data_IF_812379190463
#
_entry.id   IF_812379190463
#
_cell.length_a   1.000
_cell.length_b   1.000
_cell.length_c   1.000
_cell.angle_alpha   90.00
_cell.angle_beta   90.00
_cell.angle_gamma   90.00
#
_symmetry.space_group_name_H-M   'P 1'
#
loop_
_entity.id
_entity.type
_entity.pdbx_description
1 polymer ?
#
# COMPACT_ATOMS: atom_id res chain seq x y z
N UNK A 1 -8.66 -5.86 115.92
CA UNK A 1 -8.52 -4.93 114.81
C UNK A 1 -8.43 -5.88 114.37
N UNK A 2 -9.46 -6.16 113.07
CA UNK A 2 -9.59 -6.73 112.00
C UNK A 2 -8.67 -5.82 110.83
N UNK A 3 -8.39 -6.69 109.86
CA UNK A 3 -7.27 -5.87 108.52
C UNK A 3 -8.49 -5.19 107.22
N UNK A 4 -7.56 -4.13 107.09
CA UNK A 4 -7.92 -3.34 106.09
C UNK A 4 -8.64 -4.09 104.77
N UNK A 5 -9.35 -4.11 103.64
CA UNK A 5 -9.75 -4.62 102.03
C UNK A 5 -8.45 -4.10 101.50
N UNK A 6 -8.58 -5.51 100.54
CA UNK A 6 -7.81 -5.58 99.16
C UNK A 6 -8.11 -4.46 98.50
N UNK A 7 -7.22 -4.03 97.90
CA UNK A 7 -7.10 -2.65 96.70
C UNK A 7 -8.07 -3.60 95.50
N UNK A 8 -9.47 -3.46 95.48
CA UNK A 8 -9.94 -3.28 94.48
C UNK A 8 -9.47 -2.61 93.47
N UNK A 9 -8.85 -2.94 92.35
CA UNK A 9 -7.96 -2.03 91.18
C UNK A 9 -9.45 -1.44 90.99
N UNK A 10 -9.20 0.19 90.83
CA UNK A 10 -10.26 0.98 90.38
C UNK A 10 -10.42 0.49 88.78
N UNK A 11 -11.46 0.19 88.53
CA UNK A 11 -11.93 0.31 86.64
C UNK A 11 -11.22 1.41 86.51
N UNK A 12 -10.65 1.70 85.35
CA UNK A 12 -10.01 3.14 84.83
C UNK A 12 -11.21 3.26 84.04
N UNK A 13 -12.25 4.12 84.11
CA UNK A 13 -13.38 4.44 83.74
C UNK A 13 -12.75 5.52 82.23
N UNK A 14 -13.49 5.37 81.28
CA UNK A 14 -13.60 6.15 80.06
C UNK A 14 -14.83 6.73 79.24
N UNK A 15 -14.80 7.19 78.14
CA UNK A 15 -16.12 8.21 78.33
C UNK A 15 -16.98 7.12 77.53
N UNK A 16 -15.89 5.76 76.81
CA UNK A 16 -16.62 4.18 76.40
C UNK A 16 -17.96 4.00 77.54
N UNK A 17 -17.40 4.17 78.87
CA UNK A 17 -18.25 3.92 79.51
C UNK A 17 -19.69 4.58 79.90
N UNK A 18 -19.83 5.87 79.24
CA UNK A 18 -20.49 6.76 79.21
C UNK A 18 -22.42 6.08 78.62
N UNK A 19 -23.38 6.52 79.17
CA UNK A 19 -24.79 5.97 78.76
C UNK A 19 -25.62 7.26 78.24
N UNK A 20 -25.82 7.14 77.13
CA UNK A 20 -27.18 8.05 76.24
C UNK A 20 -28.28 8.33 77.35
N UNK A 21 -28.33 7.70 78.12
CA UNK A 21 -29.99 7.98 79.19
C UNK A 21 -28.93 8.44 80.33
N UNK A 22 -29.25 10.74 80.50
CA UNK A 22 -28.35 10.93 81.33
C UNK A 22 -28.44 10.67 82.90
N UNK A 23 -29.50 9.64 83.58
CA UNK A 23 -29.69 9.62 84.65
C UNK A 23 -28.41 8.43 85.38
N UNK A 24 -28.02 7.81 83.99
CA UNK A 24 -27.04 6.66 84.18
C UNK A 24 -25.47 7.03 84.36
N UNK A 25 -25.52 8.48 83.77
CA UNK A 25 -24.03 9.37 83.93
C UNK A 25 -23.52 9.55 84.83
N UNK A 26 -24.13 9.68 86.32
CA UNK A 26 -23.90 10.46 87.94
C UNK A 26 -22.97 9.30 88.37
N UNK A 27 -22.77 7.69 87.97
CA UNK A 27 -21.93 7.02 88.72
C UNK A 27 -21.12 6.26 87.59
N UNK A 28 -20.95 6.33 86.11
CA UNK A 28 -20.67 6.29 85.42
C UNK A 28 -18.65 6.01 85.26
N UNK A 29 -18.25 6.98 85.77
CA UNK A 29 -17.35 7.55 85.74
C UNK A 29 -16.76 7.86 87.40
N UNK A 30 -15.78 7.02 88.05
CA UNK A 30 -15.45 7.01 89.19
C UNK A 30 -14.64 8.67 89.67
N UNK A 31 -14.78 9.29 88.59
CA UNK A 31 -13.62 10.17 88.74
C UNK A 31 -14.62 11.66 88.63
N UNK A 32 -15.59 11.49 87.88
CA UNK A 32 -16.50 12.69 87.81
C UNK A 32 -17.83 12.50 88.75
N UNK A 33 -18.07 13.59 89.43
CA UNK A 33 -19.47 13.66 90.33
C UNK A 33 -20.49 14.39 89.81
N UNK A 34 -21.36 14.04 89.08
CA UNK A 34 -22.71 14.79 88.45
C UNK A 34 -23.72 14.12 89.08
N UNK A 35 -24.09 13.91 90.63
CA UNK A 35 -25.03 13.75 91.33
C UNK A 35 -25.61 14.52 91.02
N UNK A 36 -27.09 14.09 91.13
CA UNK A 36 -28.37 15.24 91.18
C UNK A 36 -28.08 15.60 93.15
N UNK A 37 -28.04 17.23 92.72
CA UNK A 37 -28.17 17.66 94.43
C UNK A 37 -26.26 17.70 94.95
N UNK A 38 -25.41 17.43 93.62
CA UNK A 38 -23.95 17.89 94.55
C UNK A 38 -23.33 19.06 94.99
N UNK A 39 -22.91 18.81 96.10
CA UNK A 39 -22.22 19.58 96.71
C UNK A 39 -21.44 20.75 95.64
N UNK A 40 -21.72 22.11 96.10
CA UNK A 40 -21.20 23.42 94.94
C UNK A 40 -19.60 23.28 94.86
N UNK A 41 -19.19 22.64 96.08
CA UNK A 41 -17.43 22.40 95.44
C UNK A 41 -16.59 21.17 94.83
N UNK A 42 -17.96 20.14 94.80
CA UNK A 42 -17.02 19.20 93.38
C UNK A 42 -17.95 19.65 92.19
N UNK A 43 -18.33 20.75 91.94
CA UNK A 43 -19.13 20.85 90.49
C UNK A 43 -16.98 21.39 90.10
N UNK A 44 -16.60 22.15 90.24
CA UNK A 44 -15.20 22.22 89.58
C UNK A 44 -13.81 21.03 89.44
N UNK A 45 -14.22 19.80 90.10
CA UNK A 45 -13.51 18.65 89.99
C UNK A 45 -14.36 18.33 88.92
N UNK A 46 -15.31 17.82 88.58
CA UNK A 46 -16.30 17.25 87.37
C UNK A 46 -15.63 17.81 86.69
N UNK A 47 -15.98 19.28 86.66
CA UNK A 47 -16.13 19.60 85.09
C UNK A 47 -14.33 19.82 84.53
N UNK A 48 -13.30 19.70 85.46
CA UNK A 48 -12.00 19.50 84.49
C UNK A 48 -12.23 18.11 84.13
N UNK A 49 -12.58 17.16 84.99
CA UNK A 49 -12.22 15.66 84.61
C UNK A 49 -13.20 15.60 83.45
N UNK A 50 -14.45 16.13 82.91
CA UNK A 50 -14.95 15.62 81.74
C UNK A 50 -13.99 16.36 80.69
N UNK A 51 -13.49 17.46 80.94
CA UNK A 51 -12.74 18.16 79.66
C UNK A 51 -11.16 17.70 79.99
N UNK A 52 -10.69 16.66 80.55
CA UNK A 52 -9.70 15.27 80.48
C UNK A 52 -9.94 14.46 79.36
N UNK A 53 -11.54 14.01 80.16
CA UNK A 53 -12.32 12.55 78.68
C UNK A 53 -12.24 12.96 77.45
N UNK A 54 -12.69 14.39 77.07
CA UNK A 54 -12.61 15.19 76.28
C UNK A 54 -11.54 14.82 75.48
N UNK A 55 -10.23 15.57 75.93
CA UNK A 55 -8.65 15.17 75.76
C UNK A 55 -8.55 13.87 75.07
N UNK A 56 -8.91 12.78 75.61
CA UNK A 56 -8.62 11.24 75.93
C UNK A 56 -9.26 11.11 74.96
N UNK A 57 -10.38 11.40 74.51
CA UNK A 57 -11.03 10.53 73.15
C UNK A 57 -10.44 11.58 71.66
N UNK A 58 -10.19 12.68 72.29
CA UNK A 58 -9.27 13.45 71.11
C UNK A 58 -8.11 12.94 70.41
N UNK A 59 -7.31 12.17 71.96
CA UNK A 59 -5.94 11.63 71.70
C UNK A 59 -5.84 10.21 70.92
N UNK A 60 -7.29 9.60 70.96
CA UNK A 60 -7.60 8.64 70.23
C UNK A 60 -8.07 8.55 68.93
N UNK A 61 -8.63 9.61 68.83
CA UNK A 61 -9.58 9.62 67.26
C UNK A 61 -8.71 10.99 66.50
N UNK A 62 -7.78 11.21 66.92
CA UNK A 62 -6.79 12.50 66.83
C UNK A 62 -5.88 11.95 65.34
N UNK A 63 -5.49 10.79 65.52
CA UNK A 63 -3.93 10.14 64.75
C UNK A 63 -3.04 10.69 65.34
N UNK A 64 -2.88 11.15 66.71
CA UNK A 64 -1.59 11.21 67.22
C UNK A 64 -0.62 10.15 67.81
N UNK A 65 -1.41 8.84 67.87
CA UNK A 65 -0.94 7.92 68.14
C UNK A 65 0.05 7.15 67.07
N UNK A 66 1.06 6.68 67.33
CA UNK A 66 1.90 5.75 66.25
C UNK A 66 1.95 4.50 67.10
N UNK A 67 1.17 4.03 66.07
CA UNK A 67 1.45 1.83 66.31
C UNK A 67 2.89 1.28 66.84
N UNK A 68 2.95 0.79 67.73
CA UNK A 68 4.36 -0.04 68.03
C UNK A 68 4.04 -1.43 67.38
N UNK A 69 4.91 -2.88 67.76
CA UNK A 69 5.09 -3.92 66.94
C UNK A 69 5.64 -4.02 65.83
N UNK A 70 5.01 -5.17 64.97
CA UNK A 70 5.39 -5.19 63.74
C UNK A 70 4.76 -5.09 62.52
N UNK A 71 4.94 -5.19 61.72
CA UNK A 71 3.65 -5.01 59.98
C UNK A 71 2.43 -5.61 60.48
N UNK A 72 2.48 -6.86 60.80
CA UNK A 72 0.82 -7.77 60.78
C UNK A 72 0.86 -7.77 62.15
N UNK A 73 1.92 -7.16 63.20
CA UNK A 73 1.37 -7.36 65.09
C UNK A 73 1.61 -6.44 65.50
N UNK A 74 0.77 -5.40 65.07
CA UNK A 74 0.22 -3.89 65.80
C UNK A 74 -0.22 -3.74 67.58
N UNK A 75 0.45 -2.96 68.08
CA UNK A 75 0.34 -2.77 69.73
C UNK A 75 0.69 -1.09 69.59
N UNK A 76 -0.83 -0.61 70.40
CA UNK A 76 -0.93 0.46 71.12
C UNK A 76 -1.54 0.65 72.39
N UNK A 77 -1.31 2.02 72.67
CA UNK A 77 -1.66 1.90 74.16
C UNK A 77 -2.41 3.51 73.72
N UNK A 78 -3.91 3.03 74.07
CA UNK A 78 -4.88 4.38 73.82
C UNK A 78 -4.77 5.20 74.74
N UNK A 79 -5.62 6.17 74.61
CA UNK A 79 -5.47 7.61 75.69
C UNK A 79 -6.50 7.18 76.91
N UNK A 80 -7.74 6.20 76.11
CA UNK A 80 -9.16 5.82 76.79
C UNK A 80 -8.74 4.52 77.15
N UNK A 81 -8.71 4.25 78.83
CA UNK A 81 -8.37 3.54 79.90
C UNK A 81 -9.32 2.07 79.56
N UNK A 82 -10.15 1.84 78.59
CA UNK A 82 -11.08 1.06 77.99
C UNK A 82 -10.36 -0.43 78.85
N UNK A 83 -10.90 -1.34 79.07
CA UNK A 83 -10.50 -2.60 79.55
C UNK A 83 -10.78 -4.01 79.00
N UNK A 84 -11.80 -3.68 78.20
CA UNK A 84 -13.01 -4.63 77.20
C UNK A 84 -12.78 -4.24 75.99
N UNK A 85 -13.10 -4.87 74.57
CA UNK A 85 -13.37 -4.33 73.54
C UNK A 85 -15.15 -4.37 72.90
N UNK A 86 -15.62 -3.34 72.78
CA UNK A 86 -17.10 -2.90 72.46
C UNK A 86 -17.26 -2.42 71.56
N UNK A 87 -18.47 -2.36 71.01
CA UNK A 87 -18.62 -1.50 69.73
C UNK A 87 -18.85 -0.24 69.32
N UNK A 88 -18.39 0.41 68.98
CA UNK A 88 -17.83 2.31 68.82
C UNK A 88 -16.33 2.80 69.38
N UNK A 89 -16.27 1.72 69.83
CA UNK A 89 -14.59 2.10 70.02
C UNK A 89 -13.62 2.63 68.99
N UNK A 90 -13.45 3.22 68.50
CA UNK A 90 -12.65 4.42 67.70
C UNK A 90 -11.18 4.90 67.95
N UNK A 91 -9.98 4.41 66.92
CA UNK A 91 -9.04 4.87 67.11
C UNK A 91 -8.21 5.58 65.70
N UNK A 92 -7.56 6.29 65.79
CA UNK A 92 -7.04 6.97 64.81
C UNK A 92 -5.48 6.65 64.94
N UNK A 93 -4.76 5.90 63.91
CA UNK A 93 -3.17 5.85 64.37
C UNK A 93 -1.93 5.85 63.18
N UNK A 94 -1.26 6.34 63.59
CA UNK A 94 -0.29 6.27 62.52
C UNK A 94 0.59 5.31 62.68
N UNK A 95 0.83 4.44 60.95
CA UNK A 95 1.82 3.12 61.16
C UNK A 95 2.95 3.65 60.94
N UNK A 96 3.73 2.44 61.55
CA UNK A 96 5.39 2.65 61.46
C UNK A 96 5.96 1.58 60.06
N UNK A 97 5.13 0.74 59.40
CA UNK A 97 6.01 -0.32 58.56
C UNK A 97 4.54 -0.16 57.83
N UNK A 98 4.55 -0.67 56.96
CA UNK A 98 3.97 -1.45 55.70
C UNK A 98 3.52 -2.82 55.67
N UNK A 99 2.16 -2.96 56.21
CA UNK A 99 1.50 -4.39 56.51
C UNK A 99 1.79 -5.18 54.88
N UNK A 100 2.44 -6.54 55.53
CA UNK A 100 2.75 -7.30 54.42
C UNK A 100 1.67 -8.84 54.33
N UNK A 101 0.61 -8.63 55.28
CA UNK A 101 -0.64 -9.59 55.05
C UNK A 101 -1.34 -9.21 55.53
N UNK A 102 -2.16 -10.22 56.28
CA UNK A 102 -3.45 -10.20 57.35
C UNK A 102 -2.49 -9.69 58.80
N UNK A 103 -3.23 -8.44 59.32
CA UNK A 103 -2.80 -7.65 60.67
C UNK A 103 -3.49 -7.51 61.58
N UNK A 104 -3.13 -7.49 62.83
CA UNK A 104 -3.67 -7.82 64.20
C UNK A 104 -3.72 -6.17 64.71
N UNK A 105 -4.25 -5.99 65.84
CA UNK A 105 -4.07 -4.68 66.69
C UNK A 105 -4.39 -4.94 68.28
N UNK A 106 -3.33 -5.18 69.04
CA UNK A 106 -3.99 -5.45 70.68
C UNK A 106 -3.69 -3.56 70.77
N UNK A 107 -4.99 -3.58 71.75
CA UNK A 107 -5.10 -2.26 72.39
C UNK A 107 -4.75 -2.40 74.00
N UNK A 108 -4.42 -1.58 74.71
CA UNK A 108 -4.30 -1.28 75.75
C UNK A 108 -3.62 -3.05 76.70
N UNK A 109 -3.06 -3.75 75.84
CA UNK A 109 -2.76 -4.84 76.28
C UNK A 109 -4.10 -6.18 76.50
N UNK A 110 -5.36 -5.90 76.12
CA UNK A 110 -6.46 -6.64 76.00
C UNK A 110 -6.30 -7.88 75.25
N UNK A 111 -5.66 -8.13 74.68
CA UNK A 111 -5.50 -8.79 73.50
C UNK A 111 -5.69 -8.71 71.47
N UNK A 112 -4.53 -9.58 71.12
CA UNK A 112 -5.28 -8.93 69.50
C UNK A 112 -6.11 -9.23 68.97
N UNK A 113 -6.48 -8.52 68.06
CA UNK A 113 -8.03 -8.82 67.50
C UNK A 113 -7.62 -8.10 65.85
N UNK A 114 -8.03 -9.26 65.11
CA UNK A 114 -8.00 -8.93 63.66
C UNK A 114 -8.15 -7.40 62.81
N UNK A 115 -7.50 -6.93 62.19
CA UNK A 115 -7.80 -6.02 61.46
C UNK A 115 -8.22 -6.39 59.77
N UNK A 116 -9.52 -5.69 59.81
CA UNK A 116 -10.57 -5.57 58.54
C UNK A 116 -10.82 -5.08 57.58
N UNK A 117 -10.89 -5.19 56.34
CA UNK A 117 -11.64 -4.15 55.12
C UNK A 117 -12.59 -4.49 55.04
N UNK A 118 -13.05 -3.66 53.89
CA UNK A 118 -14.76 -3.98 53.14
C UNK A 118 -13.80 -4.11 52.14
N UNK A 119 -14.75 -4.66 51.35
CA UNK A 119 -14.35 -5.03 49.56
C UNK A 119 -15.56 -5.23 49.21
N UNK A 120 -15.76 -5.54 47.88
CA UNK A 120 -16.94 -5.81 46.93
C UNK A 120 -18.04 -7.09 47.56
N UNK A 121 -16.88 -8.16 48.43
CA UNK A 121 -17.23 -9.28 48.72
C UNK A 121 -17.67 -9.07 50.18
N UNK A 122 -17.58 -8.57 50.51
CA UNK A 122 -17.77 -8.35 52.32
C UNK A 122 -16.00 -7.80 52.85
N UNK A 123 -15.72 -8.17 54.07
CA UNK A 123 -15.43 -7.89 55.06
C UNK A 123 -14.43 -8.99 54.42
N UNK A 124 -12.56 -8.53 54.55
CA UNK A 124 -11.72 -9.59 54.49
C UNK A 124 -10.51 -9.06 55.31
N UNK A 125 -9.54 -9.75 55.32
CA UNK A 125 -8.57 -9.67 56.24
C UNK A 125 -7.70 -8.80 55.05
N UNK A 126 -6.58 -8.53 56.10
CA UNK A 126 -5.92 -7.12 54.83
C UNK A 126 -4.77 -8.37 54.09
N UNK A 127 -4.35 -8.03 52.36
CA UNK A 127 -3.49 -8.44 52.07
C UNK A 127 -2.31 -8.31 51.65
N UNK A 128 -2.08 -6.90 52.40
CA UNK A 128 -0.68 -6.33 52.14
C UNK A 128 -0.80 -4.71 51.74
N UNK A 129 0.00 -3.77 51.95
CA UNK A 129 -0.02 -2.41 51.49
C UNK A 129 -1.43 -1.77 51.81
N UNK A 130 -2.37 -2.27 52.41
CA UNK A 130 -3.96 -1.44 53.08
C UNK A 130 -3.10 -0.70 54.21
N UNK A 131 -2.33 -1.13 54.73
CA UNK A 131 -1.26 0.09 55.54
C UNK A 131 -0.29 0.08 55.60
N UNK A 132 0.06 1.77 55.60
CA UNK A 132 1.31 2.45 54.68
C UNK A 132 2.17 3.26 56.08
N UNK A 133 3.14 3.14 55.83
CA UNK A 133 4.62 3.54 57.09
C UNK A 133 4.03 5.07 56.55
N UNK A 134 3.78 5.84 57.85
CA UNK A 134 3.50 7.22 57.64
C UNK A 134 2.03 7.69 57.71
N UNK A 135 1.31 6.70 57.09
CA UNK A 135 0.17 6.66 57.26
C UNK A 135 -0.98 6.92 58.28
N UNK A 136 -1.97 7.44 58.14
CA UNK A 136 -2.96 7.68 59.33
C UNK A 136 -4.19 6.72 59.23
N UNK A 137 -4.55 5.76 59.97
CA UNK A 137 -5.91 5.11 59.47
C UNK A 137 -6.73 4.95 60.72
N UNK A 138 -8.38 4.88 60.54
CA UNK A 138 -9.12 4.88 61.14
C UNK A 138 -9.81 3.46 61.49
N UNK A 139 -9.61 2.58 62.68
CA UNK A 139 -9.70 1.62 63.02
C UNK A 139 -11.16 1.61 64.20
N UNK A 140 -12.14 0.83 63.86
CA UNK A 140 -13.27 0.70 64.65
C UNK A 140 -13.76 -0.52 64.95
N UNK A 141 -13.84 -1.00 66.46
CA UNK A 141 -14.05 -2.05 66.90
C UNK A 141 -15.56 -2.56 66.53
N UNK A 142 -15.94 -3.98 65.93
CA UNK A 142 -17.31 -4.42 65.72
C UNK A 142 -17.00 -5.68 66.39
N UNK A 143 -17.97 -6.32 67.21
CA UNK A 143 -18.06 -7.83 67.65
C UNK A 143 -18.57 -8.56 66.97
N UNK A 144 -19.46 -8.31 65.39
CA UNK A 144 -19.47 -9.21 64.23
C UNK A 144 -18.53 -9.55 63.13
N UNK A 145 -17.37 -8.56 63.27
CA UNK A 145 -16.64 -9.02 62.48
C UNK A 145 -15.62 -10.20 62.52
N UNK A 146 -14.92 -10.71 61.49
CA UNK A 146 -14.27 -12.22 61.37
C UNK A 146 -14.90 -12.89 62.47
N UNK A 147 -16.12 -13.60 61.42
CA UNK A 147 -16.98 -14.69 61.65
C UNK A 147 -17.95 -14.31 63.71
N UNK A 148 -18.02 -13.54 63.69
CA UNK A 148 -18.25 -12.99 65.46
C UNK A 148 -17.18 -12.80 66.50
N UNK A 149 -15.71 -13.15 66.05
CA UNK A 149 -14.62 -13.17 67.09
C UNK A 149 -14.52 -11.91 67.40
N UNK A 150 -15.04 -10.49 66.99
CA UNK A 150 -14.67 -9.43 66.94
C UNK A 150 -13.17 -8.92 66.08
N UNK A 151 -13.01 -7.79 65.61
CA UNK A 151 -12.02 -7.55 65.17
C UNK A 151 -12.46 -5.44 64.51
N UNK A 152 -11.27 -5.32 64.59
CA UNK A 152 -10.88 -3.66 64.03
C UNK A 152 -11.44 -3.46 62.58
N UNK A 153 -12.19 -2.85 62.24
CA UNK A 153 -12.63 -2.50 60.74
C UNK A 153 -11.65 -1.19 60.19
N UNK A 154 -10.92 -1.48 59.33
CA UNK A 154 -10.28 -0.32 58.69
C UNK A 154 -11.06 0.82 57.57
N UNK A 155 -11.25 1.94 58.30
CA UNK A 155 -11.78 2.45 57.22
C UNK A 155 -11.60 3.21 56.06
N UNK A 156 -10.23 3.40 55.91
CA UNK A 156 -9.21 4.05 54.88
C UNK A 156 -8.31 3.41 54.31
N UNK A 157 -8.19 2.23 54.14
CA UNK A 157 -6.94 1.20 53.23
C UNK A 157 -6.69 2.25 52.43
N UNK A 158 -5.19 2.09 51.95
CA UNK A 158 -4.45 2.69 51.38
C UNK A 158 -5.17 1.73 50.18
N UNK A 159 -5.69 2.70 48.52
CA UNK A 159 -5.49 1.58 47.49
C UNK A 159 -4.64 2.01 46.61
N UNK A 160 -4.95 0.55 45.88
CA UNK A 160 -3.58 0.41 44.94
C UNK A 160 -4.46 0.83 43.38
N UNK A 161 -3.97 1.47 42.95
CA UNK A 161 -4.36 2.46 41.62
C UNK A 161 -3.12 2.28 40.08
N UNK A 162 -2.30 0.88 40.52
CA UNK A 162 -1.59 0.61 39.84
C UNK A 162 -2.21 -0.06 38.94
N UNK A 163 -3.68 -0.53 38.88
CA UNK A 163 -4.35 -1.30 37.72
C UNK A 163 -5.26 -0.65 36.66
N UNK A 164 -5.00 1.08 36.98
CA UNK A 164 -6.20 2.09 36.63
C UNK A 164 -5.31 2.55 34.71
N UNK A 165 -6.00 2.40 33.77
CA UNK A 165 -5.63 3.34 32.95
C UNK A 165 -5.44 5.15 33.06
N UNK A 166 -3.95 5.79 33.01
CA UNK A 166 -4.50 7.69 33.60
C UNK A 166 -4.70 7.91 31.88
N UNK A 167 -5.07 9.25 31.99
CA UNK A 167 -5.28 9.96 30.76
C UNK A 167 -4.06 10.58 30.49
N UNK A 168 -2.81 10.41 30.90
CA UNK A 168 -1.66 11.50 30.98
C UNK A 168 -0.36 10.53 31.04
N UNK A 169 -0.76 9.18 30.82
CA UNK A 169 0.56 7.79 31.34
C UNK A 169 0.69 7.10 29.95
N UNK A 170 1.97 6.51 29.52
CA UNK A 170 2.46 5.41 28.61
C UNK A 170 1.26 4.25 29.06
N UNK A 171 0.94 3.30 28.33
CA UNK A 171 0.30 1.70 28.90
C UNK A 171 0.86 1.46 27.84
N UNK A 172 1.14 -0.11 28.57
CA UNK A 172 1.48 -1.56 27.88
C UNK A 172 0.57 -1.88 28.07
N UNK A 173 -0.13 -2.71 27.16
CA UNK A 173 -1.06 -3.72 27.22
C UNK A 173 -0.88 -5.01 26.78
N UNK A 174 -0.59 -5.72 27.16
CA UNK A 174 0.39 -7.10 26.77
C UNK A 174 -0.93 -8.04 26.58
N UNK A 175 -1.63 -8.86 25.93
CA UNK A 175 -2.19 -10.13 25.65
C UNK A 175 -3.90 -9.48 25.74
N UNK A 176 -4.59 -8.63 26.02
CA UNK A 176 -5.22 -7.46 26.34
C UNK A 176 -6.41 -7.44 24.79
N UNK A 177 -7.71 -7.78 25.06
CA UNK A 177 -8.74 -6.95 24.27
C UNK A 177 -9.51 -6.35 25.01
N UNK A 178 -9.21 -5.11 23.98
CA UNK A 178 -10.71 -4.18 24.61
C UNK A 178 -11.50 -4.18 23.95
N UNK A 179 -12.40 -4.86 24.40
CA UNK A 179 -14.36 -4.26 24.34
C UNK A 179 -15.11 -3.66 24.70
N UNK A 180 -14.32 -2.82 25.75
CA UNK A 180 -15.38 -1.61 26.23
C UNK A 180 -14.44 -0.55 27.54
N UNK A 181 -14.41 0.52 26.97
CA UNK A 181 -15.02 1.30 25.73
C UNK A 181 -14.25 0.61 24.45
N UNK A 182 -15.09 0.92 23.36
CA UNK A 182 -14.72 0.78 22.54
C UNK A 182 -13.48 1.92 21.78
N UNK A 183 -12.55 1.75 20.80
CA UNK A 183 -11.63 1.95 20.31
C UNK A 183 -12.08 2.89 19.15
N UNK A 184 -12.99 3.86 18.70
CA UNK A 184 -13.78 4.27 17.64
C UNK A 184 -13.25 4.92 16.83
N UNK A 185 -11.97 5.66 17.58
CA UNK A 185 -11.15 7.04 16.50
C UNK A 185 -9.82 6.40 16.83
N UNK A 186 -8.87 5.26 16.95
CA UNK A 186 -7.61 5.44 17.02
C UNK A 186 -7.14 5.68 16.25
N UNK A 187 -5.67 6.98 16.44
CA UNK A 187 -4.84 7.44 15.50
C UNK A 187 -3.77 6.85 16.25
N UNK A 188 -2.99 5.75 15.19
CA UNK A 188 -1.94 5.03 15.21
C UNK A 188 -0.97 5.90 14.63
N UNK A 189 -0.06 6.11 15.43
CA UNK A 189 1.59 6.84 15.21
C UNK A 189 2.34 6.21 14.75
N UNK A 190 3.30 5.49 13.82
CA UNK A 190 4.43 4.44 13.45
C UNK A 190 4.11 3.41 14.26
N UNK A 191 2.64 2.34 13.75
CA UNK A 191 2.33 1.28 14.10
C UNK A 191 2.07 0.20 13.42
N UNK A 192 2.97 -1.13 13.01
CA UNK A 192 3.08 -2.59 12.45
C UNK A 192 1.83 -2.79 12.85
N UNK A 193 1.03 -3.23 11.58
CA UNK A 193 -0.47 -4.11 11.75
C UNK A 193 -0.30 -5.26 11.00
N UNK A 194 -0.23 -6.73 11.91
CA UNK A 194 -0.58 -8.00 10.78
C UNK A 194 -2.51 -8.16 10.25
N UNK A 195 -2.71 -8.22 9.07
CA UNK A 195 -3.76 -8.59 8.67
C UNK A 195 -4.96 -7.22 8.61
N UNK A 196 -4.31 -6.52 8.45
CA UNK A 196 -5.63 -4.88 8.88
C UNK A 196 -6.25 -4.96 7.79
N UNK A 197 -7.06 -4.91 8.01
CA UNK A 197 -8.72 -4.81 6.34
C UNK A 197 -8.67 -2.80 6.54
N UNK A 198 -8.80 -2.55 6.02
CA UNK A 198 -8.92 -1.15 5.41
C UNK A 198 -9.91 -1.01 4.75
N UNK A 199 -11.17 -0.56 5.78
CA UNK A 199 -12.49 -0.11 5.32
C UNK A 199 -12.93 1.38 4.85
N UNK A 200 -12.73 1.77 3.44
CA UNK A 200 -13.30 3.53 3.78
C UNK A 200 -12.24 4.90 4.26
N UNK A 201 -10.82 4.15 3.88
CA UNK A 201 -10.17 4.94 4.47
C UNK A 201 -9.39 5.90 3.34
N UNK A 202 -8.69 6.94 3.62
CA UNK A 202 -8.09 7.63 2.67
C UNK A 202 -6.65 7.21 3.22
N UNK A 203 -5.69 7.43 2.41
CA UNK A 203 -4.32 6.83 2.34
C UNK A 203 -3.55 8.08 1.68
N UNK A 204 -2.94 9.21 2.75
CA UNK A 204 -2.41 10.22 2.15
C UNK A 204 -0.97 10.45 1.89
N UNK A 205 -0.33 10.53 1.15
CA UNK A 205 1.11 10.33 0.84
C UNK A 205 1.57 8.57 1.35
N UNK A 206 1.12 7.57 1.01
CA UNK A 206 1.54 6.54 1.46
C UNK A 206 2.44 5.87 0.51
N UNK A 207 3.70 5.37 1.43
CA UNK A 207 4.59 4.17 0.48
C UNK A 207 4.01 2.72 0.64
N UNK A 208 3.87 2.65 -0.43
CA UNK A 208 2.88 1.15 -0.49
C UNK A 208 4.12 -0.03 -0.50
N UNK A 209 4.66 -0.96 0.16
CA UNK A 209 5.07 -1.92 -0.28
C UNK A 209 4.34 -3.22 -0.22
N UNK A 210 4.59 -4.25 -1.09
CA UNK A 210 3.52 -5.07 -1.70
C UNK A 210 4.81 -6.06 -1.22
N UNK A 211 3.80 -7.35 -1.02
CA UNK A 211 4.42 -8.83 -1.66
C UNK A 211 5.27 -8.85 -2.44
N UNK A 212 6.73 -9.22 -2.04
CA UNK A 212 7.60 -9.57 -3.15
C UNK A 212 8.04 -10.83 -3.32
N UNK A 213 8.12 -11.12 -4.86
CA UNK A 213 8.89 -12.34 -5.16
C UNK A 213 9.32 -12.22 -5.98
N UNK A 214 10.47 -13.40 -6.40
CA UNK A 214 11.30 -13.52 -8.13
C UNK A 214 10.54 -14.27 -8.94
N UNK A 215 9.40 -14.91 -8.32
CA UNK A 215 8.29 -15.48 -9.53
C UNK A 215 7.11 -15.59 -8.98
N UNK A 216 6.49 -14.22 -8.83
CA UNK A 216 5.07 -14.25 -8.63
C UNK A 216 4.18 -15.25 -9.00
N UNK A 217 3.15 -16.21 -8.36
CA UNK A 217 2.24 -16.62 -9.06
C UNK A 217 0.89 -16.81 -7.92
N UNK A 218 0.61 -15.69 -7.71
CA UNK A 218 -0.75 -15.72 -6.89
C UNK A 218 -1.58 -15.91 -7.91
N UNK A 219 -3.03 -16.77 -6.89
CA UNK A 219 -4.08 -17.31 -7.74
C UNK A 219 -5.56 -16.53 -7.08
N UNK A 220 -4.93 -16.51 -5.43
CA UNK A 220 -6.05 -15.72 -4.87
C UNK A 220 -6.83 -14.50 -5.57
N UNK A 221 -7.89 -14.06 -5.32
CA UNK A 221 -8.16 -12.86 -5.38
C UNK A 221 -7.98 -11.62 -5.45
N UNK A 222 -7.54 -10.88 -5.37
CA UNK A 222 -6.67 -9.68 -4.90
C UNK A 222 -5.28 -9.69 -4.96
N UNK A 223 -4.96 -10.94 -4.61
CA UNK A 223 -3.67 -11.38 -3.89
C UNK A 223 -2.42 -10.82 -4.70
N UNK A 224 -1.92 -9.51 -4.74
CA UNK A 224 -1.05 -8.66 -5.02
C UNK A 224 0.65 -8.79 -5.06
N UNK A 225 1.00 -9.21 -5.76
CA UNK A 225 3.02 -9.11 -5.84
C UNK A 225 3.59 -8.13 -6.53
N UNK A 226 4.78 -8.16 -6.31
CA UNK A 226 5.45 -7.46 -7.17
C UNK A 226 6.59 -8.62 -7.47
N UNK A 227 6.86 -8.69 -8.75
CA UNK A 227 8.04 -9.19 -9.30
C UNK A 227 9.07 -8.93 -8.95
N UNK A 228 10.00 -8.83 -8.24
CA UNK A 228 11.20 -8.17 -8.07
C UNK A 228 12.40 -8.39 -9.75
N UNK A 229 12.10 -9.59 -10.05
CA UNK A 229 13.28 -9.78 -11.25
C UNK A 229 12.67 -9.26 -12.47
N UNK A 230 11.24 -9.28 -12.86
CA UNK A 230 10.85 -8.70 -14.35
C UNK A 230 10.05 -7.78 -14.32
N UNK A 231 10.21 -6.59 -12.25
CA UNK A 231 9.88 -5.67 -12.75
C UNK A 231 7.90 -5.30 -12.79
N UNK A 232 7.47 -6.31 -12.90
CA UNK A 232 6.18 -6.38 -13.52
C UNK A 232 4.77 -6.55 -11.89
N UNK A 233 3.88 -6.11 -12.28
CA UNK A 233 2.88 -6.33 -11.16
C UNK A 233 2.15 -7.83 -11.60
N UNK A 234 2.51 -9.18 -10.72
CA UNK A 234 1.74 -10.00 -10.36
C UNK A 234 -0.30 -9.90 -9.82
N UNK A 235 -1.16 -10.37 -9.95
CA UNK A 235 -2.48 -10.06 -9.11
C UNK A 235 -3.08 -11.81 -9.78
N UNK A 236 -3.88 -12.06 -8.28
CA UNK A 236 -4.50 -13.33 -8.44
C UNK A 236 -6.18 -12.69 -9.05
N UNK A 237 -6.38 -13.74 -9.67
CA UNK A 237 -7.99 -13.22 -10.58
C UNK A 237 -8.81 -14.11 -9.89
N UNK A 238 -8.64 -15.16 -8.74
CA UNK A 238 -9.10 -16.41 -8.61
C UNK A 238 -8.76 -17.88 -8.68
N UNK A 239 -8.53 -17.69 -10.21
CA UNK A 239 -7.97 -18.71 -11.13
C UNK A 239 -6.90 -18.83 -11.39
N UNK A 240 -6.28 -17.71 -11.73
CA UNK A 240 -4.59 -17.87 -12.23
C UNK A 240 -3.94 -16.87 -11.91
N UNK A 241 -2.94 -16.19 -12.09
CA UNK A 241 -1.75 -14.97 -12.04
C UNK A 241 -1.99 -13.72 -13.13
N UNK A 242 -1.99 -12.92 -13.19
CA UNK A 242 -2.28 -11.83 -14.43
C UNK A 242 -1.40 -10.82 -13.99
N UNK A 243 -1.01 -10.74 -15.48
CA UNK A 243 0.24 -10.14 -15.35
C UNK A 243 0.20 -8.46 -15.55
N UNK A 244 0.76 -7.23 -15.18
CA UNK A 244 0.09 -5.85 -15.55
C UNK A 244 1.43 -5.58 -15.84
N UNK A 245 2.04 -5.41 -17.68
CA UNK A 245 3.11 -5.05 -18.12
C UNK A 245 3.38 -3.76 -18.35
N UNK A 246 4.79 -3.51 -17.69
CA UNK A 246 4.65 -2.10 -18.18
C UNK A 246 5.05 -1.53 -19.53
N UNK A 247 4.77 -0.19 -19.67
CA UNK A 247 4.14 -0.10 -21.16
C UNK A 247 5.53 0.63 -21.42
N UNK A 248 6.29 0.09 -22.84
CA UNK A 248 7.43 0.65 -23.13
C UNK A 248 7.77 2.12 -23.18
N UNK A 249 9.07 2.93 -22.92
CA UNK A 249 9.27 4.31 -22.54
C UNK A 249 9.01 4.38 -24.59
N UNK A 250 8.68 6.15 -24.35
CA UNK A 250 8.49 6.93 -25.58
C UNK A 250 7.07 6.18 -26.43
N UNK A 251 6.35 5.62 -25.77
CA UNK A 251 5.29 5.21 -26.56
C UNK A 251 4.61 5.87 -27.24
N UNK A 252 3.84 6.10 -28.45
CA UNK A 252 3.38 7.18 -28.97
C UNK A 252 2.03 6.48 -29.83
N UNK A 253 1.19 7.56 -30.31
CA UNK A 253 0.03 6.87 -31.02
C UNK A 253 0.22 6.36 -32.41
N UNK A 254 -0.44 5.25 -32.40
CA UNK A 254 -0.08 4.07 -33.93
C UNK A 254 1.11 3.69 -34.49
N UNK A 255 1.86 3.29 -32.69
CA UNK A 255 2.87 2.33 -32.70
C UNK A 255 2.20 0.84 -32.29
N UNK A 256 2.83 0.44 -32.59
CA UNK A 256 2.70 -1.20 -32.34
C UNK A 256 3.84 -1.95 -31.05
N UNK A 257 3.10 -2.29 -30.01
CA UNK A 257 3.61 -3.00 -28.82
C UNK A 257 3.97 -4.64 -29.52
N UNK A 258 5.03 -4.69 -28.96
CA UNK A 258 5.69 -6.15 -28.98
C UNK A 258 6.26 -7.16 -27.99
N UNK A 259 6.20 -8.37 -27.92
CA UNK A 259 7.11 -9.19 -27.00
C UNK A 259 8.74 -9.25 -27.06
N UNK A 260 9.20 -8.99 -26.54
CA UNK A 260 10.98 -9.71 -26.69
C UNK A 260 11.36 -10.59 -26.00
N UNK A 261 10.77 -10.89 -24.52
CA UNK A 261 10.75 -11.77 -23.86
C UNK A 261 9.31 -12.43 -22.89
N UNK A 262 9.81 -13.39 -22.27
CA UNK A 262 8.75 -13.57 -21.44
C UNK A 262 8.33 -12.48 -20.37
N UNK A 263 7.58 -11.69 -20.15
CA UNK A 263 6.76 -10.72 -19.87
C UNK A 263 7.83 -9.13 -19.81
N UNK A 264 8.46 -9.43 -21.01
CA UNK A 264 9.01 -7.90 -21.36
C UNK A 264 8.65 -7.40 -22.85
N UNK A 265 7.81 -6.35 -22.56
CA UNK A 265 7.75 -5.75 -24.33
C UNK A 265 8.39 -4.80 -24.50
N UNK A 266 8.30 -4.30 -25.80
CA UNK A 266 9.43 -3.56 -26.47
C UNK A 266 7.98 -3.00 -27.75
N UNK A 267 8.63 -1.36 -28.38
CA UNK A 267 7.87 -0.24 -29.05
C UNK A 267 8.55 -0.83 -30.98
N UNK A 268 7.71 -0.94 -31.82
CA UNK A 268 8.05 -0.34 -32.89
C UNK A 268 7.19 0.54 -33.01
N UNK A 269 8.05 1.55 -33.43
CA UNK A 269 7.42 3.02 -34.04
C UNK A 269 6.14 3.04 -35.06
N UNK A 270 5.41 3.53 -35.41
CA UNK A 270 4.46 3.38 -36.60
C UNK A 270 5.08 3.65 -38.00
N UNK A 271 4.77 3.08 -39.04
CA UNK A 271 5.48 3.06 -40.03
C UNK A 271 4.71 4.16 -41.15
N UNK A 272 5.89 4.18 -41.99
CA UNK A 272 5.60 5.40 -43.15
C UNK A 272 4.17 4.56 -44.24
N UNK A 273 3.73 5.59 -45.50
CA UNK A 273 2.91 5.56 -46.17
C UNK A 273 3.29 3.79 -47.04
N UNK A 274 2.52 3.05 -47.33
CA UNK A 274 2.82 1.93 -48.21
C UNK A 274 3.94 0.99 -47.35
N UNK A 275 4.43 0.89 -46.43
CA UNK A 275 5.17 0.03 -45.54
C UNK A 275 3.80 -1.02 -45.25
N UNK A 276 4.39 -2.52 -45.25
CA UNK A 276 3.72 -3.56 -44.85
C UNK A 276 4.98 -4.01 -43.09
N UNK A 277 3.88 -4.45 -42.26
CA UNK A 277 4.32 -5.38 -41.55
C UNK A 277 4.79 -6.21 -41.58
N UNK A 278 6.29 -6.63 -41.24
CA UNK A 278 7.20 -8.20 -41.76
C UNK A 278 8.11 -8.30 -40.36
N UNK A 279 8.37 -9.94 -40.13
CA UNK A 279 9.31 -10.13 -39.93
C UNK A 279 11.12 -10.22 -40.05
N UNK A 280 11.89 -9.40 -39.22
CA UNK A 280 13.05 -9.26 -39.59
C UNK A 280 13.33 -10.60 -39.84
N UNK A 281 15.07 -10.32 -40.29
CA UNK A 281 15.52 -11.68 -41.51
C UNK A 281 16.30 -12.46 -39.73
N UNK A 282 16.24 -12.31 -38.79
CA UNK A 282 16.56 -12.97 -37.59
C UNK A 282 15.41 -13.43 -36.77
N UNK A 283 14.29 -13.73 -37.28
CA UNK A 283 12.78 -13.68 -36.90
C UNK A 283 12.74 -13.51 -35.25
N UNK A 284 13.36 -12.55 -34.95
CA UNK A 284 13.31 -11.99 -33.54
C UNK A 284 12.54 -10.86 -33.62
N UNK A 285 12.13 -10.09 -34.20
CA UNK A 285 10.77 -8.81 -34.10
C UNK A 285 10.45 -8.73 -35.25
N UNK A 286 9.01 -7.83 -35.18
CA UNK A 286 8.01 -7.45 -36.39
C UNK A 286 9.26 -5.97 -36.95
N UNK A 287 8.95 -5.52 -38.21
CA UNK A 287 10.04 -4.84 -38.92
C UNK A 287 8.78 -3.94 -39.74
N UNK A 288 8.99 -2.79 -39.96
CA UNK A 288 8.18 -2.39 -41.65
C UNK A 288 9.14 -2.80 -42.81
N UNK A 289 8.64 -3.07 -43.70
CA UNK A 289 9.38 -3.21 -44.97
C UNK A 289 8.73 -2.78 -46.62
N UNK A 290 9.24 -2.59 -47.41
CA UNK A 290 8.21 -2.44 -48.49
C UNK A 290 8.76 -3.24 -49.68
N UNK A 291 8.07 -4.16 -50.37
CA UNK A 291 8.34 -4.48 -51.83
C UNK A 291 7.94 -5.77 -52.41
N UNK A 292 6.67 -6.26 -51.44
CA UNK A 292 6.19 -7.55 -52.28
C UNK A 292 4.78 -7.37 -52.58
N UNK A 293 4.32 -6.10 -52.74
CA UNK A 293 3.46 -6.10 -53.48
C UNK A 293 3.43 -5.31 -55.25
N UNK A 294 2.06 -4.84 -55.74
CA UNK A 294 2.05 -4.51 -56.61
C UNK A 294 3.33 -3.45 -56.95
N UNK A 295 3.41 -3.08 -57.97
CA UNK A 295 4.73 -1.78 -58.44
C UNK A 295 3.98 -0.60 -57.56
N UNK A 296 5.33 0.37 -57.26
CA UNK A 296 4.85 1.43 -56.73
C UNK A 296 4.54 2.48 -57.55
N UNK A 297 4.93 2.69 -59.33
CA UNK A 297 4.81 3.18 -60.36
C UNK A 297 4.93 2.11 -61.16
N UNK A 298 3.78 2.42 -62.46
CA UNK A 298 3.50 1.78 -63.84
C UNK A 298 3.63 2.58 -65.05
N UNK A 299 4.54 3.11 -65.62
CA UNK A 299 4.80 3.86 -67.04
C UNK A 299 4.29 2.78 -68.28
N UNK A 300 4.17 3.84 -69.59
CA UNK A 300 3.08 2.88 -70.64
C UNK A 300 3.50 3.88 -71.85
N UNK A 301 3.87 3.19 -72.43
CA UNK A 301 3.58 4.45 -73.75
C UNK A 301 2.35 3.80 -74.63
N UNK A 302 1.25 4.68 -74.49
CA UNK A 302 0.09 3.91 -75.12
C UNK A 302 -0.10 4.99 -76.19
N UNK A 303 -1.00 4.05 -77.02
CA UNK A 303 -1.26 4.74 -78.54
C UNK A 303 -3.03 4.47 -78.33
N UNK A 304 -3.38 5.09 -79.00
CA UNK A 304 -4.67 5.39 -79.81
C UNK A 304 -5.25 3.65 -80.24
N UNK A 305 -6.38 2.85 -80.01
CA UNK A 305 -7.11 2.01 -80.67
C UNK A 305 -6.37 1.87 -82.69
N UNK A 306 -5.54 0.87 -82.99
CA UNK A 306 -5.26 1.03 -84.31
C UNK A 306 -4.27 1.34 -84.65
N UNK A 307 -3.30 2.10 -83.43
CA UNK A 307 -2.38 2.53 -83.88
C UNK A 307 -1.14 1.82 -83.25
N UNK A 308 -0.10 1.56 -84.89
CA UNK A 308 1.24 0.70 -84.14
C UNK A 308 2.10 1.27 -83.69
N UNK A 309 2.83 0.69 -82.69
CA UNK A 309 4.06 1.37 -81.79
C UNK A 309 5.04 2.14 -82.80
N UNK A 310 4.88 2.13 -83.80
CA UNK A 310 5.73 3.47 -84.09
C UNK A 310 6.69 2.73 -85.49
N UNK A 311 7.87 4.25 -86.18
CA UNK A 311 8.56 3.62 -87.06
C UNK A 311 9.94 3.48 -86.57
N UNK A 312 10.22 2.36 -86.24
CA UNK A 312 11.75 2.13 -85.87
C UNK A 312 12.73 2.49 -87.26
N UNK A 313 13.90 2.46 -86.20
CA UNK A 313 15.41 3.21 -86.76
C UNK A 313 16.13 2.17 -86.65
N UNK A 314 16.88 1.61 -87.55
CA UNK A 314 17.90 0.49 -87.48
C UNK A 314 18.94 1.20 -86.70
N UNK A 315 20.17 0.32 -86.57
CA UNK A 315 21.51 0.56 -86.30
C UNK A 315 21.74 1.39 -85.41
N UNK A 316 21.01 1.81 -84.31
CA UNK A 316 20.83 3.25 -83.65
C UNK A 316 20.37 3.10 -82.45
N UNK A 317 20.57 3.42 -81.07
CA UNK A 317 20.05 3.54 -79.97
C UNK A 317 19.37 4.57 -79.86
N UNK A 318 18.13 4.17 -80.18
CA UNK A 318 16.78 5.37 -79.82
C UNK A 318 15.85 5.29 -78.41
N UNK A 319 15.52 6.19 -78.03
CA UNK A 319 14.63 6.46 -76.68
C UNK A 319 13.20 6.03 -77.36
N UNK A 320 12.55 4.62 -76.47
CA UNK A 320 11.28 4.43 -76.47
C UNK A 320 10.02 5.63 -76.24
N UNK A 321 8.75 5.70 -76.99
CA UNK A 321 8.17 6.09 -76.61
C UNK A 321 7.76 5.75 -74.54
N UNK A 322 7.70 6.37 -74.23
CA UNK A 322 7.01 6.37 -72.63
C UNK A 322 5.93 7.58 -72.27
N UNK A 323 4.78 7.86 -72.14
CA UNK A 323 3.49 9.20 -72.48
C UNK A 323 2.95 8.86 -71.78
N UNK A 324 2.62 7.73 -70.61
CA UNK A 324 1.35 7.88 -69.81
C UNK A 324 1.95 6.90 -68.50
N UNK A 325 2.03 7.43 -67.09
CA UNK A 325 1.73 7.75 -65.96
C UNK A 325 0.59 6.67 -65.43
N UNK A 326 0.46 5.55 -65.70
CA UNK A 326 -0.76 4.82 -65.24
C UNK A 326 -1.26 4.32 -63.76
N UNK A 327 0.07 4.33 -63.10
CA UNK A 327 0.07 4.30 -61.71
C UNK A 327 1.02 5.20 -61.13
N UNK A 328 0.47 6.03 -59.84
CA UNK A 328 1.67 6.07 -59.03
C UNK A 328 1.14 7.01 -57.77
N UNK A 329 0.43 6.58 -56.99
CA UNK A 329 -0.63 7.01 -55.63
C UNK A 329 0.62 7.51 -54.89
N UNK A 330 1.48 8.00 -54.94
CA UNK A 330 2.91 8.32 -53.86
C UNK A 330 3.70 9.50 -54.79
N UNK A 331 3.67 9.28 -56.05
CA UNK A 331 4.00 10.62 -57.02
C UNK A 331 5.53 10.46 -56.74
N UNK A 332 6.23 9.05 -56.59
CA UNK A 332 7.34 8.74 -56.67
C UNK A 332 8.10 8.65 -57.64
N UNK A 333 7.38 8.92 -59.23
CA UNK A 333 8.19 8.93 -60.47
C UNK A 333 7.75 10.22 -61.15
N UNK A 334 8.23 10.93 -61.89
CA UNK A 334 7.97 12.02 -62.95
C UNK A 334 8.30 11.90 -64.38
N UNK A 335 7.40 11.93 -65.14
CA UNK A 335 7.46 11.55 -66.67
C UNK A 335 7.54 12.47 -67.36
N UNK A 336 8.76 13.16 -68.63
CA UNK A 336 8.54 14.41 -69.50
C UNK A 336 9.29 13.76 -70.60
N UNK A 337 8.90 14.14 -71.53
CA UNK A 337 9.70 14.05 -72.96
C UNK A 337 10.46 12.50 -73.10
N UNK A 338 9.60 11.37 -72.97
CA UNK A 338 9.62 9.84 -72.90
C UNK A 338 11.11 9.24 -72.20
N UNK A 339 11.06 9.88 -70.72
CA UNK A 339 12.32 9.53 -70.05
C UNK A 339 11.25 9.90 -68.55
N UNK A 340 11.84 9.09 -67.70
CA UNK A 340 11.30 9.31 -66.36
C UNK A 340 12.49 9.46 -64.96
N UNK A 341 11.90 10.08 -63.86
CA UNK A 341 12.99 10.48 -62.90
C UNK A 341 12.19 10.04 -61.38
N UNK A 342 13.43 9.28 -61.04
CA UNK A 342 12.37 8.84 -59.48
C UNK A 342 12.89 9.72 -58.27
N UNK A 343 11.81 9.87 -57.30
CA UNK A 343 12.55 10.69 -56.24
C UNK A 343 12.90 9.81 -55.40
N UNK A 344 12.71 8.55 -55.23
CA UNK A 344 13.62 7.53 -54.63
C UNK A 344 13.93 6.97 -55.19
N UNK A 345 15.32 6.02 -54.64
CA UNK A 345 16.38 4.60 -55.53
C UNK A 345 15.14 3.34 -55.28
N UNK A 346 15.42 3.01 -56.81
CA UNK A 346 15.18 1.40 -56.74
C UNK A 346 15.28 0.38 -57.95
N UNK A 347 13.71 -0.62 -57.89
CA UNK A 347 14.46 -1.35 -59.52
C UNK A 347 13.29 -1.78 -60.34
N UNK A 348 13.42 -0.74 -61.66
CA UNK A 348 13.05 -1.20 -62.59
C UNK A 348 12.72 -2.49 -63.32
N UNK A 349 11.63 -2.91 -63.54
CA UNK A 349 11.30 -3.83 -64.71
C UNK A 349 10.66 -3.30 -65.66
N UNK A 350 10.91 -3.85 -67.28
CA UNK A 350 10.37 -2.80 -68.35
C UNK A 350 10.46 -3.97 -69.41
N UNK A 351 9.57 -3.78 -70.59
CA UNK A 351 9.38 -4.73 -71.88
C UNK A 351 8.58 -3.80 -72.43
N UNK A 352 9.37 -4.08 -74.23
CA UNK A 352 9.00 -3.49 -75.24
C UNK A 352 9.17 -4.87 -76.35
N UNK A 353 7.89 -4.38 -77.22
CA UNK A 353 7.79 -5.20 -78.11
C UNK A 353 8.47 -5.01 -79.81
N UNK A 354 8.83 -5.76 -79.99
CA UNK A 354 9.34 -5.60 -81.64
C UNK A 354 8.65 -6.45 -82.69
N UNK A 355 8.10 -6.16 -83.79
CA UNK A 355 7.85 -6.29 -84.95
C UNK A 355 8.57 -6.69 -86.30
N UNK A 356 8.76 -7.77 -86.82
CA UNK A 356 9.10 -8.72 -87.85
C UNK A 356 10.79 -8.10 -88.13
N UNK A 357 11.24 -7.78 -86.81
CA UNK A 357 13.26 -7.02 -86.45
C UNK A 357 13.20 -7.64 -85.47
N UNK A 358 14.92 -8.46 -85.18
CA UNK A 358 15.39 -8.71 -83.95
C UNK A 358 15.74 -6.87 -83.56
N UNK A 359 15.52 -6.96 -82.03
CA UNK A 359 15.62 -6.53 -81.17
C UNK A 359 16.58 -6.30 -79.74
N UNK A 360 17.45 -5.48 -79.55
CA UNK A 360 17.47 -4.89 -78.17
C UNK A 360 16.72 -4.06 -77.24
N UNK A 361 16.66 -3.94 -76.43
CA UNK A 361 16.17 -3.10 -75.20
C UNK A 361 17.72 -2.69 -74.29
N UNK A 362 17.68 -1.10 -73.67
CA UNK A 362 18.22 -1.41 -72.46
C UNK A 362 17.71 -0.21 -71.90
N UNK A 363 17.95 -0.39 -70.29
CA UNK A 363 17.75 0.98 -69.62
C UNK A 363 18.99 2.01 -69.63
N UNK A 364 19.03 2.88 -69.92
CA UNK A 364 20.03 4.53 -70.38
C UNK A 364 19.66 5.54 -69.20
N UNK A 365 20.65 5.46 -67.94
CA UNK A 365 20.57 6.76 -67.51
C UNK A 365 21.12 7.93 -68.42
N UNK A 366 20.74 9.03 -68.70
CA UNK A 366 20.25 9.86 -69.74
C UNK A 366 21.07 11.57 -68.66
N UNK A 367 20.82 11.53 -67.61
CA UNK A 367 21.67 12.62 -66.61
C UNK A 367 23.05 12.09 -66.54
N UNK A 368 23.52 10.99 -66.28
CA UNK A 368 24.75 10.03 -66.71
C UNK A 368 25.36 10.00 -67.83
N UNK A 369 24.73 9.76 -68.86
CA UNK A 369 25.16 9.46 -70.45
C UNK A 369 25.63 7.94 -69.81
N UNK A 370 25.05 7.13 -69.05
CA UNK A 370 25.47 5.34 -69.12
C UNK A 370 24.66 4.66 -69.22
N UNK A 371 25.29 3.14 -69.67
CA UNK A 371 24.15 2.34 -69.86
C UNK A 371 23.95 1.74 -68.25
N UNK A 372 22.72 1.06 -67.60
CA UNK A 372 22.40 0.93 -66.49
C UNK A 372 22.31 -0.80 -66.86
N UNK A 373 21.67 -0.95 -67.54
CA UNK A 373 21.31 -2.61 -67.98
C UNK A 373 21.18 -2.77 -69.13
N UNK A 374 21.04 -4.18 -69.82
CA UNK A 374 20.99 -4.58 -71.37
C UNK A 374 19.52 -5.33 -70.87
N UNK A 375 18.30 -5.54 -71.64
CA UNK A 375 17.06 -6.29 -71.98
C UNK A 375 17.71 -7.64 -72.21
N UNK A 376 16.76 -8.65 -72.16
CA UNK A 376 17.24 -10.08 -73.32
C UNK A 376 17.01 -9.65 -75.08
N UNK A 377 17.67 -9.81 -75.49
CA UNK A 377 17.88 -9.89 -77.00
C UNK A 377 16.37 -10.41 -77.61
N UNK A 378 15.70 -10.11 -78.01
CA UNK A 378 14.25 -10.70 -78.74
C UNK A 378 14.73 -10.60 -80.15
N UNK A 379 14.23 -11.35 -80.74
CA UNK A 379 13.98 -11.98 -82.46
C UNK A 379 12.60 -12.21 -83.29
N UNK A 380 12.38 -11.11 -83.99
CA UNK A 380 11.01 -11.65 -84.78
C UNK A 380 11.58 -11.99 -86.27
N UNK A 381 10.98 -12.68 -86.75
CA UNK A 381 11.10 -13.18 -88.30
C UNK A 381 10.24 -12.19 -89.59
N UNK A 382 11.03 -11.78 -90.52
CA UNK A 382 10.47 -11.07 -91.74
C UNK A 382 9.08 -10.78 -91.77
N UNK A 383 8.41 -12.02 -91.41
CA UNK A 383 6.90 -12.43 -91.74
C UNK A 383 5.99 -11.36 -91.61
N UNK A 384 4.86 -11.33 -91.59
CA UNK A 384 3.69 -10.18 -91.57
C UNK A 384 2.80 -10.47 -90.57
N UNK A 385 3.51 -11.22 -89.33
CA UNK A 385 2.96 -11.99 -88.17
C UNK A 385 3.59 -11.89 -86.88
N UNK A 386 4.89 -11.65 -87.16
CA UNK A 386 5.53 -11.87 -86.36
C UNK A 386 6.41 -10.90 -85.51
N UNK A 387 5.72 -11.31 -84.30
CA UNK A 387 6.42 -10.32 -83.13
C UNK A 387 7.42 -11.10 -82.30
N UNK A 388 7.80 -10.18 -81.31
CA UNK A 388 8.60 -10.87 -80.18
C UNK A 388 8.73 -9.84 -79.18
N UNK A 389 9.36 -9.91 -77.62
CA UNK A 389 9.87 -8.45 -77.08
C UNK A 389 10.96 -8.46 -76.00
N UNK A 390 11.46 -7.51 -75.99
CA UNK A 390 12.78 -7.50 -75.02
C UNK A 390 12.38 -6.95 -73.83
N UNK A 391 12.97 -7.40 -72.77
CA UNK A 391 12.53 -7.67 -71.64
C UNK A 391 13.48 -7.56 -70.49
N UNK A 392 13.44 -6.63 -69.43
CA UNK A 392 15.03 -6.58 -68.94
C UNK A 392 14.68 -5.85 -67.68
N UNK A 393 15.77 -5.91 -66.77
CA UNK A 393 15.60 -5.41 -65.22
C UNK A 393 17.04 -4.53 -64.46
N UNK A 394 16.98 -3.51 -63.93
CA UNK A 394 17.97 -2.89 -63.56
C UNK A 394 17.73 -1.75 -62.15
N UNK A 395 18.84 -1.43 -61.11
CA UNK A 395 18.62 -0.63 -60.63
C UNK A 395 18.80 0.69 -61.62
N UNK A 396 17.80 1.96 -60.05
CA UNK A 396 18.00 3.32 -60.41
C UNK A 396 18.26 4.18 -58.93
N UNK A 397 18.64 5.27 -59.02
CA UNK A 397 18.90 6.56 -58.53
C UNK A 397 17.81 7.42 -57.91
N UNK A 398 17.49 7.57 -57.16
CA UNK A 398 16.49 9.04 -57.11
C UNK A 398 17.18 10.21 -57.69
N UNK A 399 16.49 11.12 -58.36
CA UNK A 399 16.66 12.52 -58.72
C UNK A 399 18.03 12.33 -60.17
N UNK A 400 17.72 10.86 -60.78
CA UNK A 400 18.19 11.21 -62.20
C UNK A 400 17.17 10.39 -63.08
N UNK A 401 17.86 11.09 -64.43
CA UNK A 401 16.77 10.70 -65.62
C UNK A 401 16.65 9.33 -66.25
N UNK A 402 15.92 8.65 -66.70
CA UNK A 402 16.06 7.46 -67.05
C UNK A 402 15.18 7.31 -68.28
N UNK A 403 16.02 6.63 -69.55
CA UNK A 403 14.92 6.14 -70.88
C UNK A 403 15.04 4.77 -70.86
N UNK A 404 14.20 4.38 -72.00
CA UNK A 404 14.16 3.09 -72.10
C UNK A 404 14.58 3.09 -73.46
N UNK A 405 15.87 2.23 -74.16
CA UNK A 405 16.35 2.78 -75.34
C UNK A 405 16.28 1.15 -75.87
N UNK A 406 16.08 1.56 -77.59
CA UNK A 406 16.21 0.20 -78.28
C UNK A 406 17.21 0.58 -79.52
N UNK A 407 17.30 -0.86 -79.93
CA UNK A 407 18.10 -1.13 -81.12
C UNK A 407 17.73 -1.91 -82.19
N UNK A 408 17.77 -1.74 -83.18
CA UNK A 408 16.61 -2.62 -84.03
C UNK A 408 18.15 -3.04 -85.33
N UNK A 409 17.67 -4.43 -85.85
CA UNK A 409 18.76 -4.66 -86.89
C UNK A 409 17.62 -4.46 -88.43
N UNK A 410 16.51 -3.89 -88.14
CA UNK A 410 15.74 -3.31 -89.59
C UNK A 410 15.05 -1.98 -89.29
N UNK A 411 14.85 -1.40 -90.33
CA UNK A 411 13.95 -0.15 -89.87
C UNK A 411 12.20 -0.40 -90.59
N UNK A 412 11.56 0.65 -90.10
CA UNK A 412 10.18 0.10 -90.83
C UNK A 412 9.03 0.83 -89.28
N UNK A 413 8.11 0.59 -90.66
CA UNK A 413 6.83 1.69 -90.00
C UNK A 413 6.08 0.77 -88.49
N UNK A 414 6.12 -0.11 -88.34
CA UNK A 414 5.37 -0.83 -87.09
C UNK A 414 6.64 -1.56 -86.00
N UNK A 415 8.02 -1.49 -86.50
CA UNK A 415 9.01 -2.41 -86.01
C UNK A 415 8.84 -2.15 -84.68
N UNK A 416 8.39 -1.06 -83.91
CA UNK A 416 8.24 -0.94 -82.57
C UNK A 416 6.75 -1.95 -81.75
N UNK A 417 5.80 -2.60 -82.59
CA UNK A 417 5.24 -3.17 -82.36
C UNK A 417 3.70 -3.03 -83.42
N UNK A 418 3.52 -3.76 -83.72
CA UNK A 418 2.16 -4.22 -84.75
C UNK A 418 0.78 -3.82 -83.50
N UNK A 419 0.07 -3.02 -84.03
CA UNK A 419 -1.30 -2.91 -83.71
C UNK A 419 -2.34 -4.38 -83.41
N UNK A 420 -3.14 -3.93 -82.41
CA UNK A 420 -4.04 -5.16 -81.83
C UNK A 420 -5.71 -4.83 -82.53
N UNK A 421 -6.01 -3.07 -82.52
CA UNK A 421 -6.97 -2.57 -82.77
C UNK A 421 -8.37 -2.95 -81.88
N UNK A 422 -7.93 -3.05 -80.49
CA UNK A 422 -8.75 -2.86 -79.25
C UNK A 422 -8.38 -2.41 -78.75
N UNK A 423 -8.87 -1.28 -78.25
CA UNK A 423 -8.55 -0.07 -76.69
C UNK A 423 -7.27 0.75 -77.12
N UNK A 424 -7.06 0.99 -76.03
CA UNK A 424 -5.52 1.50 -76.04
C UNK A 424 -4.65 0.80 -75.81
N UNK A 425 -3.62 0.89 -77.34
CA UNK A 425 -2.54 -0.40 -78.02
C UNK A 425 -1.03 0.12 -76.75
N UNK A 426 -0.68 -0.53 -75.59
CA UNK A 426 0.37 -0.44 -74.98
C UNK A 426 1.46 -0.73 -75.79
N UNK A 427 2.51 -0.83 -75.24
CA UNK A 427 3.70 -0.90 -76.05
C UNK A 427 5.39 -0.73 -75.07
N UNK A 428 5.59 0.26 -74.82
CA UNK A 428 6.53 -0.20 -73.78
C UNK A 428 5.86 -0.20 -72.50
N UNK A 429 6.09 -0.83 -71.62
CA UNK A 429 5.90 -0.68 -70.20
C UNK A 429 6.78 -0.71 -69.10
N UNK A 430 7.17 -0.06 -68.37
CA UNK A 430 8.25 -0.08 -67.27
C UNK A 430 6.92 -0.05 -65.90
N UNK A 431 7.51 -1.05 -65.08
CA UNK A 431 7.35 -1.04 -63.07
C UNK A 431 8.08 -0.80 -62.50
N UNK A 432 7.63 0.07 -61.63
CA UNK A 432 9.16 0.59 -60.42
C UNK A 432 8.74 0.06 -58.94
N UNK A 433 9.71 -0.42 -58.55
CA UNK A 433 9.55 -0.85 -57.48
C UNK A 433 10.77 0.22 -56.22
N UNK A 434 10.12 0.83 -55.02
CA UNK A 434 11.47 1.65 -54.64
C UNK A 434 11.69 0.55 -53.76
N UNK A 435 13.55 0.76 -53.48
CA UNK A 435 14.08 0.04 -52.27
C UNK A 435 13.82 0.49 -51.34
N UNK A 436 14.33 -0.80 -50.53
CA UNK A 436 13.52 0.23 -48.64
C UNK A 436 14.87 1.38 -48.65
#
# INVERSE_FOLDING_TARGET
MPPWHSKQEAKISSIYDWSLIAANNATADSAINWAEGQAPSTVNGSARQMMARNTELLGDIGGALTAGGSADALTITANSGFTTYANGQVLALKIATDNTGAATLNVNGIGAKAIRKMVTAGESALAGAELQAGGIYILMYQSALNAAAGAWLLLNPTMDLSAYVTLTGTQTLTNKTLTSPTINTPTITGGSGSGMTLTTATLTTPTLTLKQSAAPTPTAEGDTQWDTDDNVLAIGDGAATKLFLPIPASTAAGDIEYYTAAKVTARLAKGTAGQVLRMNAGATAPEWGGGNGTPDAVLEDQKASGTSGGTGVSTTWTTRDLNTEVRDPSGLISLAANQFTPTVAGWVEWSTPSYATGMLSRLWNDTDGVLVSMGAASRADSSPNSGDQSIGGGPIVAGKEYAIQYYLSSSGSSRLGLQGGQGIEVYTRVKFWRTS
#
